data_IF_717696933572
#
_entry.id   IF_717696933572
#
_cell.length_a   1.000
_cell.length_b   1.000
_cell.length_c   1.000
_cell.angle_alpha   90.00
_cell.angle_beta   90.00
_cell.angle_gamma   90.00
#
_symmetry.space_group_name_H-M   'P 1'
#
loop_
_entity.id
_entity.type
_entity.pdbx_description
1 polymer ?
#
# COMPACT_ATOMS: atom_id res chain seq x y z
N UNK A 1 21.83 -11.97 7.94
CA UNK A 1 20.88 -11.27 9.30
C UNK A 1 19.72 -12.67 9.59
N UNK A 2 19.89 -12.82 11.03
CA UNK A 2 18.68 -13.94 11.13
C UNK A 2 17.57 -13.66 11.46
N UNK A 3 16.73 -14.24 10.66
CA UNK A 3 14.95 -13.74 10.93
C UNK A 3 14.23 -14.61 11.80
N UNK A 4 13.02 -13.84 12.37
CA UNK A 4 12.50 -14.46 13.40
C UNK A 4 11.85 -15.47 13.10
N UNK A 5 11.70 -16.62 13.93
CA UNK A 5 11.03 -17.44 13.21
C UNK A 5 9.14 -17.66 13.49
N UNK A 6 8.80 -18.18 12.83
CA UNK A 6 7.34 -18.36 12.75
C UNK A 6 6.55 -19.49 12.12
N UNK A 7 5.61 -20.22 13.28
CA UNK A 7 4.67 -21.28 12.61
C UNK A 7 3.86 -20.89 11.48
N UNK A 8 3.25 -19.85 11.73
CA UNK A 8 2.54 -19.09 11.07
C UNK A 8 2.63 -18.21 9.92
N UNK A 9 3.31 -17.41 9.89
CA UNK A 9 4.15 -16.79 9.09
C UNK A 9 5.42 -17.67 7.94
N UNK A 10 5.28 -17.50 6.88
CA UNK A 10 6.26 -18.17 5.96
C UNK A 10 7.53 -16.82 5.81
N UNK A 11 8.60 -16.84 6.90
CA UNK A 11 9.69 -15.69 7.07
C UNK A 11 10.22 -15.54 5.95
N UNK A 12 10.58 -16.55 5.33
CA UNK A 12 11.34 -16.65 4.44
C UNK A 12 10.43 -16.35 2.55
N UNK A 13 9.68 -16.48 2.71
CA UNK A 13 9.09 -15.55 1.27
C UNK A 13 8.24 -14.35 1.79
N UNK A 14 8.27 -14.06 3.18
CA UNK A 14 7.81 -12.30 3.99
C UNK A 14 8.63 -11.78 3.92
N UNK A 15 10.25 -11.98 3.91
CA UNK A 15 11.11 -11.28 3.74
C UNK A 15 11.66 -11.09 1.92
N UNK A 16 11.07 -11.44 1.67
CA UNK A 16 11.33 -11.20 -0.17
C UNK A 16 10.27 -9.80 -0.41
N UNK A 17 9.64 -9.56 0.11
CA UNK A 17 8.64 -8.43 -0.30
C UNK A 17 8.94 -7.15 -0.60
N UNK A 18 10.90 -6.87 -0.32
CA UNK A 18 11.50 -6.11 -0.52
C UNK A 18 12.55 -6.05 -1.36
N UNK A 19 12.55 -7.12 -2.36
CA UNK A 19 13.62 -8.09 -2.99
C UNK A 19 13.38 -6.53 -4.45
N UNK A 20 12.48 -6.33 -4.58
CA UNK A 20 12.40 -5.00 -5.51
C UNK A 20 11.70 -3.74 -5.19
N UNK A 21 12.70 -3.06 -4.68
CA UNK A 21 12.76 -2.18 -3.98
C UNK A 21 12.49 -0.95 -5.01
N UNK A 22 12.08 -1.20 -6.13
CA UNK A 22 11.94 0.20 -7.41
C UNK A 22 10.06 0.31 -7.14
N UNK A 23 9.27 -0.46 -6.08
CA UNK A 23 8.04 0.12 -5.59
C UNK A 23 8.05 0.38 -4.23
N UNK A 24 8.51 2.09 -4.33
CA UNK A 24 8.39 2.68 -2.94
C UNK A 24 7.03 2.40 -2.05
N UNK A 25 5.55 2.35 -2.83
CA UNK A 25 4.80 2.63 -1.95
C UNK A 25 4.66 0.94 -1.47
N UNK A 26 5.48 -0.13 -1.51
CA UNK A 26 5.18 -1.45 -0.36
C UNK A 26 5.82 -0.69 0.69
N UNK A 27 6.99 -0.04 1.15
CA UNK A 27 7.11 0.54 2.37
C UNK A 27 6.71 1.43 2.82
N UNK A 28 5.52 2.10 2.33
CA UNK A 28 4.63 2.80 3.38
C UNK A 28 3.64 2.10 3.70
N UNK A 29 3.10 0.89 2.14
CA UNK A 29 2.05 0.09 3.12
C UNK A 29 2.30 -0.66 4.09
N UNK A 30 3.85 -1.73 4.15
CA UNK A 30 4.12 -1.70 5.48
C UNK A 30 4.24 -1.11 6.69
N UNK A 31 4.44 -0.13 6.55
CA UNK A 31 4.58 0.99 7.80
C UNK A 31 3.61 1.17 8.02
N UNK A 32 2.22 1.53 7.22
CA UNK A 32 1.40 1.39 8.07
C UNK A 32 0.81 0.26 8.70
N UNK A 33 0.82 -0.87 8.13
CA UNK A 33 0.40 -2.31 8.95
C UNK A 33 0.83 -2.48 10.39
N UNK A 34 2.67 -1.80 10.25
CA UNK A 34 3.40 -1.48 11.73
C UNK A 34 2.81 -0.76 12.59
N UNK A 35 2.64 0.52 11.97
CA UNK A 35 2.20 1.27 12.72
C UNK A 35 0.48 1.18 13.22
N UNK A 36 -0.43 0.39 12.67
CA UNK A 36 -1.36 -0.19 13.33
C UNK A 36 -1.53 -1.51 14.25
N UNK A 37 -0.84 -2.23 13.93
CA UNK A 37 -0.52 -3.26 15.11
C UNK A 37 -0.07 -2.52 16.38
N UNK A 38 0.98 -1.57 16.02
CA UNK A 38 1.21 -0.85 17.24
C UNK A 38 0.64 -0.35 18.22
N UNK A 39 -0.26 0.52 17.50
CA UNK A 39 -2.03 1.02 17.80
C UNK A 39 -2.77 -0.48 18.55
N UNK A 40 -2.17 -1.57 18.55
CA UNK A 40 -3.09 -2.37 19.47
C UNK A 40 -4.36 -2.90 18.16
N UNK A 41 -4.67 -2.15 17.30
CA UNK A 41 -5.24 -2.64 16.15
C UNK A 41 -4.79 -4.22 15.47
N UNK A 42 -6.20 -5.01 15.34
CA UNK A 42 -5.76 -6.40 15.07
C UNK A 42 -6.48 -6.31 13.65
N UNK A 43 -7.88 -5.69 13.42
CA UNK A 43 -8.89 -5.66 12.01
C UNK A 43 -8.53 -3.99 11.52
N UNK A 44 -8.54 -4.00 10.13
CA UNK A 44 -8.39 -2.59 9.44
C UNK A 44 -9.18 -3.42 8.08
N UNK A 45 -8.84 -1.68 7.64
CA UNK A 45 -10.05 -1.80 6.09
C UNK A 45 -8.24 -1.32 5.30
N UNK A 46 -8.46 -1.95 4.34
CA UNK A 46 -7.78 -1.54 3.04
C UNK A 46 -7.87 0.04 2.69
N UNK A 47 -9.10 0.95 2.87
CA UNK A 47 -9.54 2.51 2.91
C UNK A 47 -8.90 2.95 3.85
N UNK A 48 -8.70 2.57 5.56
CA UNK A 48 -7.76 3.04 6.25
C UNK A 48 -6.59 3.03 6.01
N UNK A 49 -5.82 1.67 5.59
CA UNK A 49 -4.40 1.63 5.10
C UNK A 49 -4.18 2.16 4.23
N UNK A 50 -4.79 3.01 3.16
CA UNK A 50 -4.24 3.65 2.43
C UNK A 50 -4.11 5.25 2.44
N UNK A 51 -5.16 5.61 3.72
CA UNK A 51 -5.47 6.47 3.94
C UNK A 51 -3.80 6.96 5.00
N UNK A 52 -3.22 6.09 5.63
CA UNK A 52 -2.26 5.65 6.67
C UNK A 52 -1.01 5.50 5.35
N UNK A 53 -1.34 5.39 4.20
CA UNK A 53 -0.03 5.53 3.51
C UNK A 53 0.55 7.23 3.01
N UNK A 54 -1.13 7.18 2.95
CA UNK A 54 -1.38 8.81 1.80
C UNK A 54 -0.48 10.20 3.10
N UNK A 55 -1.09 9.83 3.76
CA UNK A 55 -0.73 10.87 5.25
C UNK A 55 0.80 10.69 5.59
N UNK A 56 1.71 9.26 6.00
CA UNK A 56 3.35 9.13 5.94
C UNK A 56 3.64 9.33 4.82
N UNK A 57 3.74 9.50 3.80
CA UNK A 57 4.22 9.78 2.23
C UNK A 57 4.37 11.24 2.12
N UNK A 58 2.94 11.81 2.79
CA UNK A 58 3.14 13.43 3.05
C UNK A 58 4.06 14.05 2.75
N UNK A 59 4.97 13.78 3.79
CA UNK A 59 6.06 15.00 3.91
C UNK A 59 6.80 14.58 3.33
N UNK A 60 7.35 13.46 2.82
CA UNK A 60 8.11 13.19 2.20
C UNK A 60 8.36 13.49 0.82
N UNK A 61 6.97 13.39 0.06
CA UNK A 61 6.33 13.67 -1.12
C UNK A 61 6.38 15.38 -1.19
N UNK A 62 5.39 15.95 -0.60
CA UNK A 62 4.92 17.21 -0.61
C UNK A 62 6.18 17.96 -0.47
N UNK A 63 7.33 18.06 0.69
CA UNK A 63 8.93 19.19 1.07
C UNK A 63 9.70 18.68 0.35
N UNK A 64 9.92 17.25 0.17
CA UNK A 64 11.17 16.75 0.04
C UNK A 64 11.50 16.03 -1.51
N UNK A 65 9.91 16.33 -2.15
CA UNK A 65 9.82 16.07 -3.65
C UNK A 65 10.32 14.37 -3.73
N UNK A 66 10.04 13.75 -3.23
CA UNK A 66 10.63 12.43 -2.82
C UNK A 66 9.59 11.80 -4.52
N UNK A 67 10.70 11.10 -5.48
CA UNK A 67 9.92 10.39 -6.86
C UNK A 67 9.35 8.74 -5.93
N UNK A 68 8.09 8.20 -5.95
CA UNK A 68 8.54 6.89 -5.44
C UNK A 68 8.53 6.15 -6.58
N UNK A 69 8.29 6.10 -8.11
CA UNK A 69 8.35 5.40 -8.73
C UNK A 69 7.87 5.96 -10.16
N UNK A 70 7.59 5.65 -11.03
CA UNK A 70 6.90 5.94 -12.63
C UNK A 70 5.83 5.38 -12.08
N UNK A 71 4.81 6.29 -12.57
CA UNK A 71 3.19 5.94 -12.91
C UNK A 71 2.64 5.55 -10.88
N UNK A 72 3.25 5.84 -9.81
CA UNK A 72 3.06 5.52 -8.36
C UNK A 72 1.77 6.73 -8.14
N UNK A 73 0.81 5.75 -7.81
CA UNK A 73 -0.59 6.38 -7.37
C UNK A 73 -0.69 6.88 -6.08
N UNK A 74 0.25 6.81 -5.29
CA UNK A 74 1.12 7.47 -3.86
C UNK A 74 1.14 8.77 -4.50
N UNK A 75 1.87 9.13 -5.15
CA UNK A 75 2.74 10.11 -4.96
C UNK A 75 1.36 11.07 -5.77
N UNK A 76 0.79 10.99 -6.98
CA UNK A 76 0.14 11.61 -7.51
C UNK A 76 -1.16 11.78 -6.76
N UNK A 77 -1.67 11.03 -5.42
CA UNK A 77 -2.53 11.58 -4.68
C UNK A 77 -1.98 12.58 -3.49
N UNK A 78 -0.88 12.50 -3.15
CA UNK A 78 -0.39 13.09 -2.23
C UNK A 78 -0.23 14.78 -3.06
N UNK A 79 0.04 14.88 -4.54
CA UNK A 79 0.25 16.24 -5.24
C UNK A 79 -1.19 16.83 -5.45
N UNK A 80 -2.38 15.69 -5.66
CA UNK A 80 -3.65 16.32 -5.66
C UNK A 80 -3.69 16.84 -4.46
N UNK A 81 -3.80 16.17 -3.30
CA UNK A 81 -4.43 16.39 -1.86
C UNK A 81 -4.00 17.69 -1.85
N UNK A 82 -2.46 17.58 -1.78
CA UNK A 82 -1.60 19.37 -1.40
C UNK A 82 -2.24 20.51 -2.58
N UNK A 83 -2.85 20.47 -3.11
CA UNK A 83 -3.27 21.15 -4.59
C UNK A 83 -4.55 21.64 -4.30
N UNK A 84 -5.73 20.65 -3.12
CA UNK A 84 -6.90 21.16 -2.94
C UNK A 84 -7.22 21.08 -1.69
N UNK A 85 -6.24 20.90 -0.82
CA UNK A 85 -6.45 21.15 0.61
C UNK A 85 -5.85 22.54 0.96
N UNK A 86 -4.59 22.99 0.85
CA UNK A 86 -3.62 23.97 0.39
C UNK A 86 -3.29 23.95 2.00
N UNK A 87 -3.28 22.77 2.14
CA UNK A 87 -2.12 22.12 3.48
C UNK A 87 -0.92 22.68 3.52
N UNK A 88 0.05 22.92 4.35
CA UNK A 88 1.16 23.16 4.65
C UNK A 88 2.20 21.46 4.30
N UNK A 89 3.15 21.76 3.92
CA UNK A 89 4.36 20.28 3.83
C UNK A 89 3.80 19.84 5.06
N UNK A 90 4.62 20.25 6.40
CA UNK A 90 4.67 20.01 7.75
C UNK A 90 2.93 19.94 8.58
N UNK A 91 2.17 19.74 7.85
CA UNK A 91 1.14 19.73 8.42
C UNK A 91 0.70 18.16 9.18
N UNK A 92 0.30 17.79 10.00
CA UNK A 92 -0.19 16.36 11.11
C UNK A 92 -0.76 15.40 10.20
N UNK A 93 -0.11 14.64 10.94
CA UNK A 93 -0.77 13.55 10.47
C UNK A 93 -1.94 13.22 10.59
N UNK A 94 -2.42 13.65 11.51
CA UNK A 94 -3.93 13.59 12.21
C UNK A 94 -4.76 14.78 11.25
N UNK A 95 -4.57 15.51 11.14
CA UNK A 95 -4.92 17.14 10.20
C UNK A 95 -5.00 15.85 8.34
N UNK A 96 -4.05 15.39 7.98
CA UNK A 96 -4.32 14.91 6.77
C UNK A 96 -5.57 13.72 6.79
N UNK A 97 -5.41 13.01 7.64
CA UNK A 97 -6.34 11.68 8.06
C UNK A 97 -7.76 11.96 7.98
N UNK A 98 -7.61 13.53 9.16
CA UNK A 98 -9.16 13.77 9.07
C UNK A 98 -9.89 13.99 7.90
N UNK A 99 -8.67 15.24 7.07
CA UNK A 99 -8.77 15.73 5.93
C UNK A 99 -9.59 14.81 4.67
N UNK A 100 -8.33 13.39 4.56
CA UNK A 100 -8.84 12.50 3.60
C UNK A 100 -10.44 11.67 3.75
N UNK A 101 -11.04 11.15 5.46
CA UNK A 101 -11.93 11.17 5.44
C UNK A 101 -13.25 11.57 4.92
N UNK A 102 -12.86 12.78 4.74
CA UNK A 102 -14.14 14.11 4.38
C UNK A 102 -13.91 14.48 3.09
N UNK A 103 -12.67 13.89 2.53
CA UNK A 103 -12.34 14.03 0.83
C UNK A 103 -13.27 14.09 -0.05
N UNK A 104 -14.09 14.75 -0.88
CA UNK A 104 -15.21 14.12 -2.18
C UNK A 104 -14.36 14.27 -3.17
N UNK A 105 -12.86 14.77 -3.79
CA UNK A 105 -12.47 15.29 -4.93
C UNK A 105 -12.22 13.51 -5.53
N UNK A 106 -12.98 14.14 -6.87
CA UNK A 106 -13.21 12.15 -7.82
C UNK A 106 -11.87 12.21 -8.38
N UNK A 107 -10.91 12.97 -8.46
CA UNK A 107 -9.16 12.16 -8.56
C UNK A 107 -8.84 11.50 -7.28
N UNK A 108 -8.55 11.90 -6.07
CA UNK A 108 -8.55 11.32 -4.95
C UNK A 108 -9.01 9.97 -4.83
N UNK A 109 -10.09 10.19 -4.85
CA UNK A 109 -11.50 8.91 -4.64
C UNK A 109 -11.08 8.05 -5.69
N UNK A 110 -10.70 7.81 -7.52
CA UNK A 110 -9.96 7.22 -8.26
C UNK A 110 -8.94 6.48 -7.76
N UNK A 111 -8.28 7.51 -7.28
CA UNK A 111 -6.47 6.93 -6.85
C UNK A 111 -6.71 5.89 -5.63
N UNK A 112 -7.13 6.44 -4.73
CA UNK A 112 -7.33 5.65 -3.38
C UNK A 112 -7.65 4.48 -3.68
N UNK A 113 -9.17 4.51 -4.75
CA UNK A 113 -9.42 3.28 -5.11
C UNK A 113 -8.22 2.01 -6.08
N UNK A 114 -7.45 3.13 -7.13
CA UNK A 114 -6.33 2.37 -7.55
C UNK A 114 -5.42 1.72 -7.01
N UNK A 115 -5.47 2.32 -5.61
CA UNK A 115 -4.11 2.19 -4.45
C UNK A 115 -4.61 0.29 -4.17
N UNK A 116 -6.41 0.44 -3.58
CA UNK A 116 -6.62 -0.65 -2.79
C UNK A 116 -6.78 -1.35 -3.64
N UNK A 117 -6.52 -1.61 -4.76
CA UNK A 117 -6.80 -2.58 -6.04
C UNK A 117 -5.70 -3.17 -6.33
N UNK A 118 -4.48 -2.49 -6.02
CA UNK A 118 -3.11 -2.91 -6.35
C UNK A 118 -2.61 -3.53 -5.65
N UNK A 119 -2.18 -2.68 -4.44
CA UNK A 119 -1.35 -2.55 -3.60
C UNK A 119 -1.58 -3.73 -2.07
N UNK A 120 -2.42 -4.06 -2.03
CA UNK A 120 -2.83 -5.63 -1.04
C UNK A 120 -2.35 -6.81 -1.83
N UNK A 121 -2.80 -6.81 -3.13
CA UNK A 121 -2.86 -8.24 -4.13
C UNK A 121 -1.19 -8.15 -4.10
N UNK A 122 -0.41 -6.81 -4.58
CA UNK A 122 1.20 -7.17 -5.37
C UNK A 122 1.92 -7.76 -4.19
N UNK A 123 1.29 -7.25 -2.86
CA UNK A 123 2.27 -7.53 -2.07
C UNK A 123 2.35 -9.32 -1.34
N UNK A 124 1.57 -9.55 -1.81
CA UNK A 124 1.56 -11.67 -1.72
C UNK A 124 2.06 -12.23 -2.60
N UNK A 125 3.06 -10.97 -3.85
CA UNK A 125 3.53 -11.84 -5.20
C UNK A 125 4.99 -12.69 -4.28
N UNK A 126 5.08 -12.23 -3.39
CA UNK A 126 6.41 -13.31 -2.94
C UNK A 126 6.01 -15.05 -2.44
N UNK A 127 4.86 -14.60 -1.82
CA UNK A 127 4.10 -15.67 -1.70
C UNK A 127 3.17 -16.65 -2.67
N UNK A 128 3.45 -15.88 -3.62
CA UNK A 128 2.84 -16.80 -5.21
C UNK A 128 3.90 -17.09 -6.30
N UNK A 129 4.39 -18.11 -5.90
CA UNK A 129 5.48 -19.17 -6.40
C UNK A 129 4.89 -19.20 -8.00
N UNK A 130 4.04 -19.58 -8.80
CA UNK A 130 3.24 -19.43 -9.39
C UNK A 130 2.80 -18.65 -10.53
N UNK A 131 2.39 -17.53 -10.23
CA UNK A 131 2.26 -15.98 -10.68
C UNK A 131 3.76 -15.24 -11.07
N UNK A 132 4.51 -14.85 -12.17
CA UNK A 132 5.53 -14.40 -12.43
C UNK A 132 5.65 -13.00 -13.67
N UNK A 133 6.36 -12.34 -13.39
CA UNK A 133 6.47 -11.42 -13.65
C UNK A 133 5.52 -10.39 -14.24
N UNK A 134 5.18 -10.57 -15.89
CA UNK A 134 3.84 -9.63 -16.49
C UNK A 134 2.57 -10.20 -15.94
N UNK A 135 2.42 -11.05 -15.31
CA UNK A 135 1.11 -11.57 -14.87
C UNK A 135 0.90 -10.55 -13.32
N UNK A 136 1.35 -9.88 -13.12
CA UNK A 136 1.53 -8.70 -12.00
C UNK A 136 1.07 -7.76 -12.49
N UNK A 137 1.35 -7.26 -13.82
CA UNK A 137 0.70 -6.06 -14.49
C UNK A 137 -0.63 -6.06 -15.32
N UNK A 138 -1.63 -6.66 -14.79
CA UNK A 138 -2.73 -7.47 -14.81
C UNK A 138 -3.57 -6.14 -13.75
N UNK A 139 -4.59 -5.53 -14.31
CA UNK A 139 -5.81 -5.47 -13.26
C UNK A 139 -6.01 -6.11 -12.37
N UNK A 140 -6.04 -5.03 -10.90
CA UNK A 140 -5.93 -5.54 -9.83
C UNK A 140 -7.14 -6.83 -9.27
N UNK A 141 -7.98 -6.94 -9.95
CA UNK A 141 -9.24 -7.89 -9.77
C UNK A 141 -8.80 -8.93 -10.86
N UNK A 142 -7.93 -9.13 -11.70
CA UNK A 142 -7.80 -10.65 -12.53
C UNK A 142 -6.93 -11.15 -10.98
N UNK A 143 -5.83 -10.44 -10.45
CA UNK A 143 -4.83 -10.68 -9.56
C UNK A 143 -5.80 -11.67 -8.49
N UNK A 144 -6.68 -10.55 -8.26
CA UNK A 144 -7.13 -10.62 -6.89
C UNK A 144 -8.19 -13.06 -7.22
N UNK A 145 -8.86 -12.71 -8.41
CA UNK A 145 -9.40 -13.75 -8.65
C UNK A 145 -8.86 -15.08 -8.92
N UNK A 146 -7.32 -15.03 -9.65
CA UNK A 146 -6.23 -16.16 -9.47
C UNK A 146 -5.59 -16.24 -8.01
N UNK A 147 -5.74 -14.87 -7.29
CA UNK A 147 -4.80 -15.15 -5.22
C UNK A 147 -6.47 -16.31 -5.05
N UNK A 148 -7.54 -15.93 -5.46
CA UNK A 148 -8.42 -16.75 -5.18
C UNK A 148 -8.73 -18.35 -5.40
N UNK A 149 -8.61 -18.49 -7.13
CA UNK A 149 -8.49 -19.87 -7.28
C UNK A 149 -7.08 -20.63 -6.50
N UNK A 150 -6.04 -19.90 -6.62
CA UNK A 150 -5.00 -20.39 -5.91
C UNK A 150 -5.04 -21.10 -4.93
N UNK A 151 -6.05 -20.20 -3.88
CA UNK A 151 -6.22 -20.67 -2.54
C UNK A 151 -7.43 -21.86 -2.77
N UNK A 152 -8.27 -21.60 -3.50
CA UNK A 152 -9.20 -23.06 -3.56
C UNK A 152 -9.02 -24.09 -4.34
N UNK A 153 -7.70 -24.15 -5.11
CA UNK A 153 -6.83 -25.40 -5.84
C UNK A 153 -5.75 -25.92 -4.93
N UNK A 154 -5.49 -25.34 -3.54
CA UNK A 154 -4.32 -25.54 -2.56
C UNK A 154 -5.06 -25.97 -1.38
N UNK A 155 -6.30 -26.24 -0.92
CA UNK A 155 -6.84 -27.43 0.29
C UNK A 155 -7.37 -28.01 -0.47
N UNK A 156 -7.17 -29.25 -1.02
CA UNK A 156 -7.17 -30.58 -1.15
C UNK A 156 -5.68 -31.74 -0.61
#
# INVERSE_FOLDING_TARGET
>A
MQLPYSDILDIAHFSRLFDNKSECYKLFWFQAIAGKIKEGCHTITFEELIDEMIADAWYMVSEYRLNLGPNDALERVVHRLSEISHMKSSEKKEAILKYLATCEDKEVIVLKRTLAQNVPYRLQAPFMASMKGKEWNRNGRIILNRIMKSYRAGWN
#
